data_IF_883120971972
#
_entry.id   IF_883120971972
#
_cell.length_a   1.000
_cell.length_b   1.000
_cell.length_c   1.000
_cell.angle_alpha   90.00
_cell.angle_beta   90.00
_cell.angle_gamma   90.00
#
_symmetry.space_group_name_H-M   'P 1'
#
loop_
_entity.id
_entity.type
_entity.pdbx_description
1 polymer ?
#
# COMPACT_ATOMS: atom_id res chain seq x y z
N UNK A 1 6.91 21.08 -29.84
CA UNK A 1 7.12 19.22 -28.94
C UNK A 1 5.06 18.80 -29.17
N UNK A 2 5.11 17.75 -29.88
CA UNK A 2 4.35 16.82 -29.66
C UNK A 2 3.87 16.01 -28.58
N UNK A 3 2.62 16.35 -27.84
CA UNK A 3 2.67 15.41 -26.35
C UNK A 3 2.21 13.84 -26.89
N UNK A 4 3.14 13.78 -26.14
CA UNK A 4 3.49 11.47 -25.90
C UNK A 4 1.62 11.69 -25.01
N UNK A 5 1.13 10.44 -25.79
CA UNK A 5 0.07 9.10 -24.70
C UNK A 5 0.62 8.83 -23.25
N UNK A 6 -0.04 9.39 -22.04
CA UNK A 6 0.60 8.49 -21.81
C UNK A 6 -0.66 7.26 -21.08
N UNK A 7 -0.38 6.08 -20.29
CA UNK A 7 -1.34 4.61 -19.67
C UNK A 7 -0.90 4.61 -18.31
N UNK A 8 -1.79 4.37 -17.66
CA UNK A 8 -1.56 3.22 -16.84
C UNK A 8 -1.35 1.95 -16.99
N UNK A 9 -0.50 1.16 -16.46
CA UNK A 9 -0.37 -0.10 -16.78
C UNK A 9 -0.22 -1.14 -16.06
N UNK A 10 0.40 -0.75 -15.00
CA UNK A 10 0.43 -1.53 -13.31
C UNK A 10 -0.08 -0.56 -12.14
N UNK A 11 -1.09 -1.48 -11.34
CA UNK A 11 -1.67 -0.77 -9.92
C UNK A 11 -0.99 -1.67 -8.59
N UNK A 12 -1.09 -0.76 -7.30
CA UNK A 12 -0.56 -1.31 -6.39
C UNK A 12 -1.04 -0.31 -5.28
N UNK A 13 -1.30 -1.04 -4.36
CA UNK A 13 -2.28 -0.25 -3.05
C UNK A 13 -1.97 -0.74 -1.53
N UNK A 14 -1.42 0.16 -0.46
CA UNK A 14 -1.62 -0.70 0.69
C UNK A 14 -2.51 0.61 1.61
N UNK A 15 -3.69 -0.12 1.76
CA UNK A 15 -4.61 0.56 2.58
C UNK A 15 -5.75 -0.13 3.47
N UNK A 16 -6.58 0.89 4.30
CA UNK A 16 -7.56 -0.09 5.60
C UNK A 16 -8.91 -0.99 4.71
N UNK A 17 -8.60 -1.52 3.46
CA UNK A 17 -9.14 -1.91 2.56
C UNK A 17 -8.58 -3.45 2.03
N UNK A 18 -7.63 -3.65 2.07
CA UNK A 18 -6.73 -4.37 1.33
C UNK A 18 -5.11 -4.04 1.56
N UNK A 19 -4.05 -5.44 1.70
CA UNK A 19 -2.81 -5.16 1.44
C UNK A 19 -2.63 -5.26 -0.31
N UNK A 20 -3.43 -5.61 -1.10
CA UNK A 20 -3.22 -5.24 -3.17
C UNK A 20 -4.83 -4.80 -3.41
N UNK A 21 -4.42 -4.98 -4.55
CA UNK A 21 -5.27 -3.93 -5.41
C UNK A 21 -6.85 -4.90 -5.35
N UNK A 22 -6.40 -6.48 -5.58
CA UNK A 22 -7.42 -7.40 -6.08
C UNK A 22 -8.62 -6.86 -4.11
N UNK A 23 -7.93 -7.58 -3.32
CA UNK A 23 -8.55 -7.50 -2.53
C UNK A 23 -9.32 -5.64 -1.98
N UNK A 24 -8.72 -4.75 -2.16
CA UNK A 24 -9.06 -3.72 -1.99
C UNK A 24 -10.31 -3.34 -2.98
N UNK A 25 -10.21 -3.87 -4.49
CA UNK A 25 -11.16 -3.54 -5.12
C UNK A 25 -11.79 -4.18 -4.50
N UNK A 26 -12.34 -5.57 -4.35
CA UNK A 26 -13.64 -6.39 -4.07
C UNK A 26 -13.87 -5.98 -2.33
N UNK A 27 -13.30 -5.69 -1.70
CA UNK A 27 -13.67 -5.06 -0.30
C UNK A 27 -14.95 -3.23 -0.83
N UNK A 28 -13.96 -2.53 -1.62
CA UNK A 28 -14.57 -1.72 -2.30
C UNK A 28 -15.83 -1.98 -2.89
N UNK A 29 -16.05 -2.64 -3.73
CA UNK A 29 -17.21 -3.10 -4.19
C UNK A 29 -18.19 -3.98 -3.34
N UNK A 30 -17.87 -4.63 -2.32
CA UNK A 30 -18.93 -4.84 -1.43
C UNK A 30 -19.08 -4.04 -0.22
N UNK A 31 -18.90 -2.57 -0.22
CA UNK A 31 -19.12 -1.75 0.38
C UNK A 31 -18.79 -1.89 1.93
N UNK A 32 -17.63 -2.58 2.25
CA UNK A 32 -16.89 -2.66 3.59
C UNK A 32 -15.80 -1.57 3.86
N UNK A 33 -16.46 -1.10 5.81
CA UNK A 33 -15.77 -0.26 5.57
C UNK A 33 -14.24 -0.85 6.35
N UNK A 34 -13.12 0.44 5.70
CA UNK A 34 -12.06 0.35 6.28
C UNK A 34 -12.11 0.58 8.29
N UNK A 35 -12.77 1.52 8.57
CA UNK A 35 -12.86 2.02 9.75
C UNK A 35 -13.02 1.26 11.08
N UNK A 36 -11.85 1.36 12.15
CA UNK A 36 -12.15 0.62 13.26
C UNK A 36 -11.71 1.21 14.64
N UNK A 37 -11.50 0.78 15.78
CA UNK A 37 -10.69 1.18 16.69
C UNK A 37 -9.01 2.06 16.53
N UNK A 38 -8.73 2.88 16.60
CA UNK A 38 -7.04 3.11 16.89
C UNK A 38 -6.83 2.15 17.62
N UNK A 39 -5.51 1.57 17.43
CA UNK A 39 -4.67 0.29 17.73
C UNK A 39 -3.28 0.56 18.53
N UNK A 40 -2.55 1.66 17.47
CA UNK A 40 -1.42 1.88 17.32
C UNK A 40 -0.97 2.58 18.38
N UNK A 41 -2.08 3.31 19.11
CA UNK A 41 -1.60 3.57 20.16
C UNK A 41 -2.60 4.50 21.20
N UNK A 42 -2.71 4.53 22.47
CA UNK A 42 -3.90 4.53 23.28
C UNK A 42 -4.63 5.98 23.29
N UNK A 43 -5.59 6.20 22.54
CA UNK A 43 -6.50 7.26 22.57
C UNK A 43 -7.42 7.55 23.94
N UNK A 44 -7.59 7.26 24.80
CA UNK A 44 -8.31 7.58 26.19
C UNK A 44 -7.81 8.93 26.36
N UNK A 45 -7.13 10.06 26.30
CA UNK A 45 -7.27 10.88 26.12
C UNK A 45 -7.67 11.96 24.96
N UNK A 46 -8.42 11.70 23.65
CA UNK A 46 -8.62 12.12 22.11
C UNK A 46 -10.07 11.63 22.63
N UNK A 47 -10.43 12.86 21.72
CA UNK A 47 -12.07 13.12 21.52
C UNK A 47 -12.74 11.77 20.58
N UNK A 48 -11.65 11.39 19.33
CA UNK A 48 -12.04 10.99 18.16
C UNK A 48 -11.24 9.38 18.78
N UNK A 49 -11.75 8.09 18.64
CA UNK A 49 -10.86 6.62 18.86
C UNK A 49 -11.38 5.91 18.13
N UNK A 50 -11.35 6.41 16.41
CA UNK A 50 -11.36 5.69 15.43
C UNK A 50 -10.57 5.69 14.30
N UNK A 51 -10.19 5.01 13.46
CA UNK A 51 -9.41 5.42 11.84
C UNK A 51 -9.54 4.32 11.22
N UNK A 52 -8.96 5.11 10.25
CA UNK A 52 -8.75 2.95 9.26
C UNK A 52 -6.86 2.98 9.16
N UNK A 53 -7.06 2.29 9.72
CA UNK A 53 -5.62 1.81 9.98
C UNK A 53 -5.40 0.31 9.33
N UNK A 54 -4.44 0.73 8.24
CA UNK A 54 -3.50 -0.68 7.65
C UNK A 54 -3.82 -1.97 8.40
N UNK A 55 -4.63 -3.03 8.12
CA UNK A 55 -4.38 -4.23 8.83
C UNK A 55 -3.63 -5.34 8.51
N UNK A 56 -3.14 -6.26 9.38
CA UNK A 56 -2.48 -7.42 9.35
C UNK A 56 -1.12 -7.53 8.19
N UNK A 57 -0.59 -5.86 8.18
CA UNK A 57 0.61 -5.70 7.38
C UNK A 57 2.17 -6.21 8.44
N UNK A 58 2.71 -6.82 7.70
CA UNK A 58 4.34 -6.84 8.17
C UNK A 58 5.55 -6.35 6.89
N UNK A 59 6.16 -5.22 7.60
CA UNK A 59 7.55 -4.98 7.07
C UNK A 59 8.03 -5.90 6.49
N UNK A 60 7.90 -6.55 7.51
CA UNK A 60 9.36 -7.98 7.20
C UNK A 60 9.01 -9.35 6.20
N UNK A 61 8.07 -8.63 5.32
CA UNK A 61 7.82 -9.72 4.33
C UNK A 61 8.72 -9.38 3.31
N UNK A 62 8.73 -7.86 3.00
CA UNK A 62 9.70 -6.84 2.00
C UNK A 62 10.83 -6.69 2.30
N UNK A 63 11.20 -6.52 3.19
CA UNK A 63 12.86 -6.19 3.82
C UNK A 63 13.03 -7.50 5.15
N UNK A 64 14.19 -7.81 5.03
CA UNK A 64 14.97 -8.09 6.31
C UNK A 64 15.00 -7.27 7.83
N UNK A 65 14.90 -7.70 8.68
CA UNK A 65 14.61 -7.36 10.13
C UNK A 65 15.63 -5.84 10.17
N UNK A 66 16.58 -5.57 10.01
CA UNK A 66 17.66 -4.86 9.88
C UNK A 66 17.43 -3.25 9.16
N UNK A 67 16.85 -3.89 7.93
CA UNK A 67 16.70 -2.75 6.88
C UNK A 67 15.22 -2.11 7.23
N UNK A 68 13.87 -2.98 7.88
CA UNK A 68 12.69 -2.66 8.11
C UNK A 68 13.18 -1.05 8.86
N UNK A 69 13.90 -1.73 10.10
CA UNK A 69 14.22 -0.48 11.04
C UNK A 69 14.56 1.01 10.74
N UNK A 70 15.66 0.59 9.47
CA UNK A 70 15.48 1.91 8.59
C UNK A 70 14.44 2.95 8.32
N UNK A 71 13.42 2.44 8.18
CA UNK A 71 12.41 2.75 7.17
C UNK A 71 11.27 3.38 8.50
N UNK A 72 10.42 4.52 7.93
CA UNK A 72 9.42 5.05 8.52
C UNK A 72 8.30 4.20 8.26
N UNK A 73 7.35 4.17 8.85
CA UNK A 73 6.08 2.76 8.20
C UNK A 73 5.42 3.11 7.02
N UNK A 74 5.26 4.81 6.69
CA UNK A 74 4.43 5.19 5.52
C UNK A 74 5.68 4.54 4.32
N UNK A 75 7.35 4.68 4.79
CA UNK A 75 8.27 4.20 3.64
C UNK A 75 7.95 2.50 2.71
N UNK A 76 7.96 1.74 4.44
CA UNK A 76 7.17 0.63 4.00
C UNK A 76 5.77 0.11 3.32
N UNK A 77 5.30 1.18 3.60
CA UNK A 77 3.85 0.82 2.46
C UNK A 77 3.82 1.61 1.10
N UNK A 78 4.53 2.82 1.00
CA UNK A 78 4.98 3.02 -0.17
C UNK A 78 6.16 2.38 -1.01
N UNK A 79 6.57 1.48 -0.43
CA UNK A 79 7.46 0.15 -0.82
C UNK A 79 6.91 -1.15 -1.57
N UNK A 80 6.12 -1.21 -0.47
CA UNK A 80 4.75 -2.20 -0.88
C UNK A 80 4.26 -2.33 -2.06
N UNK A 81 3.64 -0.96 -2.14
CA UNK A 81 2.79 -0.72 -3.17
C UNK A 81 3.04 -0.34 -4.34
N UNK A 82 4.41 0.15 -4.49
CA UNK A 82 5.41 0.04 -5.82
C UNK A 82 5.45 -0.95 -6.33
N UNK A 83 6.45 -1.66 -4.78
CA UNK A 83 6.00 -3.25 -6.05
C UNK A 83 5.40 -4.48 -6.40
N UNK A 84 3.57 -3.74 -5.67
CA UNK A 84 3.00 -4.71 -6.46
C UNK A 84 2.91 -3.81 -7.59
N UNK A 85 2.99 -2.80 -8.27
CA UNK A 85 2.46 -2.14 -8.94
C UNK A 85 3.54 -2.37 -10.23
N UNK A 86 4.69 -2.58 -10.03
CA UNK A 86 6.11 -2.98 -10.96
C UNK A 86 5.68 -4.34 -11.65
N UNK A 87 5.00 -5.33 -10.76
CA UNK A 87 4.47 -6.79 -10.71
C UNK A 87 3.73 -6.74 -11.60
N UNK A 88 2.86 -6.06 -11.10
CA UNK A 88 1.64 -5.99 -12.15
C UNK A 88 1.42 -5.60 -13.77
N UNK A 89 2.30 -4.56 -13.48
CA UNK A 89 2.78 -3.58 -14.71
C UNK A 89 3.34 -4.77 -15.93
N UNK A 90 4.23 -5.54 -15.52
CA UNK A 90 4.97 -6.44 -16.63
C UNK A 90 6.60 -6.02 -16.78
N UNK A 91 6.54 -5.10 -16.65
CA UNK A 91 7.38 -4.32 -16.50
C UNK A 91 9.07 -5.04 -16.73
N UNK A 92 9.82 -4.66 -17.69
CA UNK A 92 10.83 -5.82 -17.67
C UNK A 92 11.82 -4.37 -17.82
N UNK A 93 12.70 -4.07 -16.57
CA UNK A 93 13.56 -3.09 -16.82
C UNK A 93 14.97 -3.15 -17.59
N UNK A 94 15.17 -4.40 -17.95
CA UNK A 94 16.40 -4.84 -18.97
C UNK A 94 15.79 -4.68 -20.13
N UNK A 95 14.68 -4.94 -20.31
CA UNK A 95 14.45 -4.68 -21.94
C UNK A 95 13.99 -2.42 -22.20
N UNK A 96 13.57 -2.27 -21.29
CA UNK A 96 12.61 -1.20 -21.21
C UNK A 96 13.74 0.38 -21.41
N UNK A 97 14.77 -0.05 -20.90
CA UNK A 97 16.14 1.10 -20.85
C UNK A 97 16.82 1.35 -22.87
N UNK A 98 16.16 0.83 -23.88
CA UNK A 98 16.92 0.69 -25.21
C UNK A 98 16.86 1.78 -25.92
#
# INVERSE_FOLDING_TARGET
MELKRVVVTGLGTINPLGNDVETTWANALAGNSGAGPITHFDTSLFKTKFGCEVKDFDPNDLFERKEARKYDRYSHFALQAAKEAMEDSGLDLESENR
#
